data_IF_101082052437
#
_entry.id   IF_101082052437
#
_cell.length_a   1.000
_cell.length_b   1.000
_cell.length_c   1.000
_cell.angle_alpha   90.00
_cell.angle_beta   90.00
_cell.angle_gamma   90.00
#
_symmetry.space_group_name_H-M   'P 1'
#
loop_
_entity.id
_entity.type
_entity.pdbx_description
1 polymer ?
#
# COMPACT_ATOMS: atom_id res chain seq x y z
N UNK A 1 -17.02 -23.63 -6.79
CA UNK A 1 -16.31 -23.76 -5.47
C UNK A 1 -17.99 -24.12 -4.54
N UNK A 2 -18.41 -22.29 -4.78
CA UNK A 2 -19.81 -22.17 -4.12
C UNK A 2 -20.95 -23.04 -4.23
N UNK A 3 -21.02 -23.39 -4.93
CA UNK A 3 -22.10 -24.40 -5.49
C UNK A 3 -22.07 -26.04 -5.18
N UNK A 4 -20.93 -26.45 -4.50
CA UNK A 4 -20.91 -27.55 -4.25
C UNK A 4 -20.04 -28.01 -2.61
N UNK A 5 -20.70 -26.83 -2.23
CA UNK A 5 -20.34 -26.84 -0.69
C UNK A 5 -18.61 -27.51 -0.27
N UNK A 6 -18.25 -27.73 -0.59
CA UNK A 6 -16.73 -28.23 -0.54
C UNK A 6 -16.14 -27.71 0.25
N UNK A 7 -16.00 -26.11 0.95
CA UNK A 7 -15.64 -25.39 1.58
C UNK A 7 -16.45 -24.63 2.50
N UNK A 8 -16.40 -24.25 3.65
CA UNK A 8 -17.73 -23.83 4.97
C UNK A 8 -17.52 -21.94 4.79
N UNK A 9 -16.07 -21.36 4.32
CA UNK A 9 -15.98 -20.01 4.00
C UNK A 9 -14.78 -19.78 3.20
N UNK A 10 -14.72 -18.47 2.72
CA UNK A 10 -13.52 -18.31 1.61
C UNK A 10 -12.86 -17.02 2.08
N UNK A 11 -11.87 -16.68 1.68
CA UNK A 11 -10.70 -15.25 1.85
C UNK A 11 -10.87 -15.25 0.90
N UNK A 12 -11.35 -13.85 0.42
CA UNK A 12 -10.75 -13.34 -0.77
C UNK A 12 -9.90 -11.84 -0.49
N UNK A 13 -8.55 -11.84 -1.10
CA UNK A 13 -7.30 -10.83 -0.95
C UNK A 13 -7.69 -10.04 -2.42
N UNK A 14 -7.41 -9.00 -3.02
CA UNK A 14 -6.89 -8.14 -3.57
C UNK A 14 -8.22 -7.90 -4.12
N UNK A 15 -9.09 -7.05 -3.25
CA UNK A 15 -9.95 -6.73 -3.17
C UNK A 15 -9.97 -5.36 -4.41
N UNK A 16 -11.12 -5.58 -5.01
CA UNK A 16 -11.14 -4.26 -5.63
C UNK A 16 -12.11 -2.95 -4.83
N UNK A 17 -12.16 -1.76 -5.24
CA UNK A 17 -13.00 -1.01 -4.53
C UNK A 17 -14.46 -1.48 -4.84
N UNK A 18 -14.94 -1.73 -6.30
CA UNK A 18 -16.61 -2.03 -6.36
C UNK A 18 -15.95 -3.70 -7.39
N UNK A 19 -16.24 -4.35 -6.22
CA UNK A 19 -15.50 -6.27 -6.11
C UNK A 19 -16.44 -6.79 -6.58
N UNK A 20 -16.62 -7.28 -7.47
CA UNK A 20 -17.57 -8.19 -7.61
C UNK A 20 -18.38 -9.97 -7.61
N UNK A 21 -16.58 -10.43 -7.27
CA UNK A 21 -16.71 -11.44 -6.53
C UNK A 21 -16.67 -11.41 -4.92
N UNK A 22 -16.89 -10.27 -4.41
CA UNK A 22 -17.75 -9.99 -3.26
C UNK A 22 -19.52 -9.47 -3.15
N UNK A 23 -19.27 -9.43 -3.99
CA UNK A 23 -21.37 -8.97 -4.42
C UNK A 23 -21.90 -10.38 -4.45
N UNK A 24 -21.38 -10.90 -5.20
CA UNK A 24 -21.74 -12.30 -5.68
C UNK A 24 -21.78 -13.29 -4.34
N UNK A 25 -20.80 -13.37 -4.02
CA UNK A 25 -20.64 -13.99 -2.56
C UNK A 25 -21.70 -13.64 -1.86
N UNK A 26 -21.87 -12.55 -1.03
CA UNK A 26 -22.65 -11.31 -0.80
C UNK A 26 -24.58 -12.18 -1.00
N UNK A 27 -24.71 -12.08 -2.36
CA UNK A 27 -25.84 -12.40 -3.05
C UNK A 27 -26.31 -13.86 -2.68
N UNK A 28 -25.36 -14.43 -2.70
CA UNK A 28 -25.59 -16.08 -2.54
C UNK A 28 -25.20 -16.38 -1.16
N UNK A 29 -25.46 -15.80 0.13
CA UNK A 29 -25.51 -15.52 1.36
C UNK A 29 -23.87 -16.80 1.50
N UNK A 30 -23.32 -16.71 0.86
CA UNK A 30 -21.97 -17.58 1.13
C UNK A 30 -21.00 -16.98 2.39
N UNK A 31 -20.31 -17.80 3.44
CA UNK A 31 -19.74 -16.88 4.16
C UNK A 31 -18.48 -16.54 3.37
N UNK A 32 -18.05 -15.39 3.87
CA UNK A 32 -16.45 -14.87 3.28
C UNK A 32 -15.95 -13.79 4.17
N UNK A 33 -14.55 -13.87 4.31
CA UNK A 33 -13.62 -12.75 4.94
C UNK A 33 -12.93 -12.17 3.76
N UNK A 34 -13.22 -10.76 3.47
CA UNK A 34 -12.29 -10.05 2.61
C UNK A 34 -10.73 -9.62 3.01
N UNK A 35 -10.18 -9.72 2.51
CA UNK A 35 -8.51 -8.74 2.91
C UNK A 35 -8.89 -7.89 2.09
N UNK A 36 -9.04 -6.28 2.64
CA UNK A 36 -9.31 -5.68 2.34
C UNK A 36 -10.66 -4.84 2.17
N UNK A 37 -11.10 -4.03 2.03
CA UNK A 37 -12.05 -3.25 2.28
C UNK A 37 -12.94 -3.08 0.63
N UNK A 38 -13.99 -3.70 0.14
CA UNK A 38 -14.64 -3.20 -0.91
C UNK A 38 -16.49 -2.22 -0.56
N UNK A 39 -16.66 -1.35 -1.29
CA UNK A 39 -18.42 -0.88 -1.41
C UNK A 39 -19.58 -1.75 -1.42
N UNK A 40 -19.87 -2.66 -0.62
CA UNK A 40 -20.59 -3.34 -0.93
C UNK A 40 -22.25 -2.84 -0.10
N UNK A 41 -23.40 -3.55 -0.37
CA UNK A 41 -24.55 -2.69 0.09
C UNK A 41 -24.67 -3.26 1.86
N UNK A 42 -24.18 -4.34 2.00
CA UNK A 42 -24.98 -5.05 3.47
C UNK A 42 -23.44 -5.18 3.88
N UNK A 43 -23.49 -4.91 5.25
CA UNK A 43 -22.13 -5.90 6.19
C UNK A 43 -21.60 -7.20 5.77
N UNK A 44 -20.21 -6.93 6.20
CA UNK A 44 -19.39 -8.29 5.58
C UNK A 44 -18.55 -7.98 6.65
N UNK A 45 -17.80 -9.53 6.38
CA UNK A 45 -16.24 -9.68 7.67
C UNK A 45 -15.11 -9.42 6.76
N UNK A 46 -14.41 -8.12 7.12
CA UNK A 46 -13.37 -7.58 6.44
C UNK A 46 -12.28 -7.50 7.28
N UNK A 47 -10.77 -8.40 7.18
CA UNK A 47 -9.59 -7.79 7.59
C UNK A 47 -8.85 -6.56 6.36
N UNK A 48 -8.64 -5.51 7.11
CA UNK A 48 -7.67 -5.19 6.31
C UNK A 48 -6.47 -3.88 7.18
N UNK A 49 -5.45 -3.12 6.44
CA UNK A 49 -4.37 -2.11 6.84
C UNK A 49 -5.31 -0.54 6.50
N UNK A 50 -5.45 0.46 7.21
CA UNK A 50 -4.99 1.58 6.86
C UNK A 50 -4.35 2.18 6.10
N UNK A 51 -4.48 1.57 4.52
CA UNK A 51 -3.26 1.87 3.61
C UNK A 51 -3.43 3.31 3.41
N UNK A 52 -4.91 4.25 3.55
CA UNK A 52 -5.10 5.82 3.58
C UNK A 52 -4.01 6.70 4.59
N UNK A 53 -4.18 6.19 5.57
CA UNK A 53 -3.01 6.53 6.84
C UNK A 53 -1.72 6.06 6.85
N UNK A 54 -1.18 5.46 6.61
CA UNK A 54 -0.03 4.86 5.85
C UNK A 54 0.49 5.96 5.07
N UNK A 55 0.30 6.06 3.92
CA UNK A 55 0.63 6.68 2.97
C UNK A 55 0.59 8.21 3.12
N UNK A 56 -0.56 8.72 3.51
CA UNK A 56 -1.10 9.95 4.61
C UNK A 56 0.31 10.67 5.49
N UNK A 57 0.74 9.54 5.98
CA UNK A 57 1.77 9.84 7.12
C UNK A 57 2.92 9.86 6.51
N UNK A 58 3.62 9.05 5.72
CA UNK A 58 4.55 8.83 5.04
C UNK A 58 4.50 10.50 3.98
N UNK A 59 3.78 10.88 3.55
CA UNK A 59 3.58 12.10 2.57
C UNK A 59 4.15 13.88 3.28
N UNK A 60 3.08 13.21 4.92
CA UNK A 60 3.13 14.42 5.69
C UNK A 60 4.55 14.35 6.41
N UNK A 61 5.10 13.51 6.69
CA UNK A 61 6.46 13.20 6.77
C UNK A 61 8.01 13.86 6.19
N UNK A 62 7.48 13.62 5.06
CA UNK A 62 8.28 14.30 3.74
C UNK A 62 8.04 15.75 3.71
N UNK A 63 6.71 16.58 4.05
CA UNK A 63 6.48 17.41 3.63
C UNK A 63 7.04 18.27 4.70
N UNK A 64 6.84 17.82 6.01
CA UNK A 64 7.67 18.75 7.73
C UNK A 64 9.36 18.19 7.59
N UNK A 65 10.34 17.58 6.62
CA UNK A 65 11.49 17.59 5.98
C UNK A 65 11.74 18.51 5.13
N UNK A 66 10.89 19.41 4.25
CA UNK A 66 10.52 20.47 3.49
C UNK A 66 10.49 20.22 2.04
N UNK A 67 10.46 19.01 1.73
CA UNK A 67 10.14 18.34 0.70
C UNK A 67 9.14 19.35 -0.37
N UNK A 68 8.61 19.54 -0.79
CA UNK A 68 7.72 20.36 -1.88
C UNK A 68 7.50 19.55 -3.27
N UNK A 69 8.59 18.76 -4.01
CA UNK A 69 8.41 18.27 -5.24
C UNK A 69 8.24 16.33 -4.90
N UNK A 70 7.33 15.86 -4.19
CA UNK A 70 7.32 14.25 -3.68
C UNK A 70 6.52 13.47 -4.74
N UNK A 71 7.44 13.00 -5.24
CA UNK A 71 6.66 11.77 -6.32
C UNK A 71 5.67 10.62 -5.33
N UNK A 72 5.01 10.17 -6.18
CA UNK A 72 4.10 8.61 -5.77
C UNK A 72 4.41 7.82 -7.21
N UNK A 73 4.93 7.00 -7.10
CA UNK A 73 5.18 5.98 -7.41
C UNK A 73 4.44 4.56 -7.50
N UNK A 74 3.09 4.23 -8.45
CA UNK A 74 1.80 3.57 -7.49
C UNK A 74 1.31 2.57 -9.03
N UNK A 75 0.58 2.09 -8.75
CA UNK A 75 -0.22 0.93 -10.23
C UNK A 75 -1.42 2.33 -10.65
N UNK A 76 -1.72 1.97 -11.55
CA UNK A 76 -3.25 2.26 -12.21
C UNK A 76 -4.39 1.51 -11.82
N UNK A 77 -4.73 1.30 -11.16
CA UNK A 77 -5.74 0.15 -10.99
C UNK A 77 -6.86 -0.29 -10.01
N UNK A 78 -7.94 -0.94 -10.08
CA UNK A 78 -8.71 -0.28 -9.01
C UNK A 78 -8.75 -1.40 -8.10
N UNK A 79 -7.77 -1.30 -7.88
CA UNK A 79 -7.50 -2.47 -5.90
C UNK A 79 -7.94 -1.45 -4.89
N UNK A 80 -8.53 -1.57 -4.45
CA UNK A 80 -9.15 -1.07 -3.07
C UNK A 80 -7.73 -0.01 -2.18
N UNK A 81 -6.67 -1.18 -2.11
CA UNK A 81 -5.57 -0.04 -1.50
C UNK A 81 -4.86 0.15 -1.77
N UNK A 82 -4.68 0.30 -3.42
CA UNK A 82 -3.62 1.37 -4.67
C UNK A 82 -4.57 2.47 -4.30
N UNK A 83 -6.08 2.60 -4.54
CA UNK A 83 -6.92 3.40 -4.00
C UNK A 83 -6.74 4.45 -2.95
N UNK A 84 -6.76 3.51 -2.04
CA UNK A 84 -6.44 4.24 -0.74
C UNK A 84 -5.12 4.81 -0.62
N UNK A 85 -4.12 3.99 -0.63
CA UNK A 85 -3.05 4.95 -1.22
C UNK A 85 -2.32 6.26 -1.56
N UNK A 86 -2.90 6.13 -2.60
CA UNK A 86 -3.18 6.93 -3.54
C UNK A 86 -3.85 8.44 -3.41
N UNK A 87 -4.79 8.22 -2.70
CA UNK A 87 -6.01 9.29 -1.95
C UNK A 87 -5.06 9.72 -0.94
N UNK A 88 -4.23 9.16 -0.15
CA UNK A 88 -3.57 9.24 1.47
C UNK A 88 -2.56 10.42 0.80
N UNK A 89 -2.32 10.49 0.13
CA UNK A 89 -0.79 11.30 -1.08
C UNK A 89 -1.19 12.24 -1.21
N UNK A 90 -2.69 12.15 -2.19
CA UNK A 90 -3.05 13.09 -2.78
C UNK A 90 -3.69 14.41 -1.51
N UNK A 91 -3.97 13.65 -0.72
CA UNK A 91 -4.83 14.31 0.35
C UNK A 91 -4.00 15.33 1.37
N UNK A 92 -3.09 14.48 1.66
CA UNK A 92 -2.02 15.27 2.71
C UNK A 92 -1.19 16.29 1.28
N UNK A 93 -0.92 16.19 -0.02
CA UNK A 93 -0.56 17.18 -1.34
C UNK A 93 -1.35 18.61 -1.10
N UNK A 94 -2.83 18.00 -1.02
CA UNK A 94 -3.83 19.07 -0.96
C UNK A 94 -4.06 20.03 0.44
N UNK A 95 -4.13 19.37 1.51
CA UNK A 95 -3.60 20.11 2.43
C UNK A 95 -2.44 20.98 2.66
N UNK A 96 -1.28 20.57 2.23
CA UNK A 96 -0.02 21.55 2.54
C UNK A 96 -0.07 22.69 1.01
N UNK A 97 -1.18 22.76 0.46
CA UNK A 97 -1.25 23.22 -1.21
C UNK A 97 0.20 23.39 -2.16
N UNK A 98 0.50 21.77 -2.26
CA UNK A 98 1.78 21.06 -3.01
C UNK A 98 0.80 20.51 -4.63
N UNK A 99 2.00 20.52 -5.56
CA UNK A 99 0.94 19.66 -6.62
C UNK A 99 1.62 18.32 -6.68
N UNK A 100 0.70 17.44 -7.37
CA UNK A 100 0.49 16.46 -7.68
C UNK A 100 1.15 15.83 -8.91
N UNK A 101 1.88 16.61 -9.27
CA UNK A 101 2.58 16.94 -10.98
C UNK A 101 3.59 15.44 -10.97
N UNK A 102 4.36 14.73 -10.53
CA UNK A 102 5.09 13.87 -10.06
C UNK A 102 4.69 12.77 -9.74
N UNK A 103 3.28 12.29 -9.85
CA UNK A 103 2.53 11.35 -9.60
C UNK A 103 2.82 10.07 -10.99
N UNK A 104 2.77 8.85 -10.71
CA UNK A 104 3.40 7.82 -11.90
C UNK A 104 2.88 6.64 -11.86
N UNK A 105 2.26 6.58 -13.10
CA UNK A 105 1.85 5.19 -12.76
C UNK A 105 2.31 4.04 -13.27
N UNK A 106 2.78 3.23 -12.67
CA UNK A 106 4.24 1.70 -12.51
C UNK A 106 3.60 0.94 -12.66
N UNK A 107 3.75 -0.04 -13.77
CA UNK A 107 3.65 -1.27 -13.48
C UNK A 107 4.41 -2.05 -12.30
N UNK A 108 4.27 -2.93 -11.49
CA UNK A 108 4.73 -3.36 -10.44
C UNK A 108 6.04 -4.41 -9.94
N UNK A 109 6.74 -3.84 -10.99
CA UNK A 109 7.74 -4.13 -11.25
C UNK A 109 9.08 -3.76 -10.52
N UNK A 110 10.42 -4.41 -10.29
CA UNK A 110 11.43 -3.29 -9.92
C UNK A 110 11.93 -2.62 -10.94
N UNK A 111 12.04 -3.31 -12.07
CA UNK A 111 12.37 -2.52 -13.74
C UNK A 111 11.90 -1.91 -13.84
N UNK A 112 9.88 -1.27 -13.73
CA UNK A 112 9.14 -0.26 -13.55
C UNK A 112 9.50 0.48 -12.57
N UNK A 113 10.02 0.44 -10.77
CA UNK A 113 10.40 1.23 -10.04
C UNK A 113 11.51 1.78 -10.76
N UNK A 114 12.54 0.92 -11.51
CA UNK A 114 13.66 1.42 -11.50
C UNK A 114 13.68 2.73 -12.96
N UNK A 115 13.00 2.44 -13.79
CA UNK A 115 13.09 3.19 -15.09
C UNK A 115 12.15 4.38 -14.35
N UNK A 116 11.01 4.50 -13.68
CA UNK A 116 10.20 5.86 -13.47
C UNK A 116 11.26 6.79 -12.87
N UNK A 117 11.82 6.05 -11.91
CA UNK A 117 12.90 7.06 -10.95
C UNK A 117 13.86 7.65 -11.87
N UNK A 118 14.19 6.86 -12.85
CA UNK A 118 15.12 7.90 -13.92
C UNK A 118 14.60 8.96 -14.35
N UNK A 119 13.21 8.37 -15.10
CA UNK A 119 12.33 9.61 -15.51
C UNK A 119 12.10 10.44 -14.98
N UNK A 120 11.78 10.80 -13.81
CA UNK A 120 11.19 11.53 -12.75
C UNK A 120 12.59 12.14 -12.67
N UNK A 121 13.88 11.85 -12.25
CA UNK A 121 14.88 12.43 -12.01
C UNK A 121 16.10 13.59 -13.98
N UNK A 122 15.01 13.48 -14.31
CA UNK A 122 15.16 14.00 -15.91
C UNK A 122 14.61 15.15 -16.15
N UNK A 123 13.25 15.22 -15.06
CA UNK A 123 12.58 16.26 -15.36
C UNK A 123 13.28 17.39 -15.24
N UNK A 124 12.83 18.82 -15.67
CA UNK A 124 13.47 20.15 -15.53
C UNK A 124 13.38 19.93 -13.76
N UNK A 125 12.07 20.23 -13.25
CA UNK A 125 12.08 20.73 -11.65
C UNK A 125 11.80 18.97 -11.30
N UNK A 126 12.97 18.32 -11.30
CA UNK A 126 13.13 16.58 -10.41
C UNK A 126 12.30 16.95 -9.12
N UNK A 127 11.85 15.80 -8.57
CA UNK A 127 11.10 15.23 -7.35
C UNK A 127 12.73 15.23 -6.44
N UNK A 128 12.42 16.09 -5.23
CA UNK A 128 13.26 15.57 -3.94
C UNK A 128 13.36 14.58 -3.34
N UNK A 129 11.48 14.10 -3.31
CA UNK A 129 11.30 12.95 -2.94
C UNK A 129 10.32 11.98 -3.59
N UNK A 130 10.38 10.34 -3.22
CA UNK A 130 9.54 9.57 -3.90
C UNK A 130 9.04 8.49 -2.96
N UNK A 131 7.90 8.26 -2.67
CA UNK A 131 7.11 7.40 -2.08
C UNK A 131 6.62 6.40 -3.38
N UNK A 132 6.64 4.82 -3.11
CA UNK A 132 6.44 3.95 -3.67
C UNK A 132 5.34 3.22 -3.31
N UNK A 133 4.55 2.87 -3.33
CA UNK A 133 3.34 2.01 -3.02
C UNK A 133 3.56 0.46 -3.00
N UNK A 134 4.31 0.12 -3.44
CA UNK A 134 5.06 -1.33 -3.23
C UNK A 134 6.27 -1.86 -2.87
N UNK A 135 6.56 -2.57 -2.39
CA UNK A 135 8.34 -2.90 -2.21
C UNK A 135 9.04 -3.30 -3.68
N UNK A 136 8.16 -3.71 -4.82
CA UNK A 136 9.06 -4.22 -5.88
C UNK A 136 9.22 -3.07 -6.49
N UNK A 137 8.41 -1.46 -6.60
CA UNK A 137 8.78 -0.11 -6.81
C UNK A 137 9.90 -0.13 -6.22
N UNK A 138 9.76 0.11 -4.88
CA UNK A 138 10.53 0.78 -3.67
C UNK A 138 11.98 -0.23 -4.16
N UNK A 139 12.45 -1.50 -4.30
CA UNK A 139 13.42 -1.86 -4.76
C UNK A 139 14.15 -1.27 -5.91
N UNK A 140 13.18 -0.92 -7.25
CA UNK A 140 13.39 -0.71 -8.21
C UNK A 140 13.77 0.88 -7.99
N UNK A 141 13.39 1.29 -7.25
CA UNK A 141 13.63 3.39 -7.40
C UNK A 141 14.99 3.13 -6.40
N UNK A 142 15.18 2.34 -5.45
CA UNK A 142 16.19 2.51 -4.54
C UNK A 142 17.85 1.81 -5.07
N UNK A 143 17.50 0.94 -6.28
CA UNK A 143 18.48 0.72 -7.50
C UNK A 143 19.25 1.93 -8.04
N UNK A 144 18.19 2.27 -8.62
CA UNK A 144 18.25 3.95 -9.35
C UNK A 144 18.48 5.19 -8.41
N UNK A 145 18.42 5.70 -7.48
CA UNK A 145 18.77 6.08 -6.89
C UNK A 145 20.72 5.57 -6.57
N UNK A 146 20.49 3.95 -6.38
CA UNK A 146 21.59 3.70 -5.43
C UNK A 146 22.87 4.17 -6.70
N UNK A 147 22.20 3.49 -7.59
CA UNK A 147 22.90 3.54 -9.04
C UNK A 147 23.95 4.98 -9.32
N UNK A 148 22.64 6.43 -9.08
CA UNK A 148 22.93 7.66 -9.49
C UNK A 148 24.34 8.39 -8.47
N UNK A 149 24.20 7.62 -6.89
CA UNK A 149 24.96 8.19 -5.86
C UNK A 149 24.01 8.72 -5.03
N UNK A 150 22.66 9.12 -4.97
CA UNK A 150 21.67 9.52 -4.56
C UNK A 150 20.78 8.99 -3.85
N UNK A 151 21.26 7.79 -3.19
CA UNK A 151 20.06 6.85 -2.10
C UNK A 151 20.51 7.94 -0.95
N UNK A 152 21.79 7.60 -0.29
CA UNK A 152 22.09 8.43 0.90
C UNK A 152 22.86 9.93 0.42
N UNK A 153 23.42 10.63 1.48
CA UNK A 153 24.40 11.49 2.02
C UNK A 153 23.75 12.73 1.04
N UNK A 154 24.32 13.83 1.19
CA UNK A 154 23.63 15.42 1.46
C UNK A 154 22.83 15.84 0.47
N UNK A 155 23.31 14.78 -1.06
CA UNK A 155 22.84 14.67 -2.55
C UNK A 155 21.47 14.01 -2.55
N UNK A 156 20.78 13.42 -1.68
CA UNK A 156 19.86 12.28 -1.84
C UNK A 156 18.80 12.54 -2.04
N UNK A 157 18.39 11.57 -2.82
CA UNK A 157 16.46 11.80 -2.95
C UNK A 157 15.91 11.12 -1.78
N UNK A 158 15.18 11.26 -0.95
CA UNK A 158 14.45 11.08 -0.08
C UNK A 158 13.52 9.75 -0.47
N UNK A 159 13.57 8.60 -0.09
CA UNK A 159 12.79 7.33 -0.30
C UNK A 159 11.84 6.86 0.80
N UNK A 160 10.80 7.09 0.65
CA UNK A 160 9.70 5.65 1.58
C UNK A 160 9.29 4.85 0.18
N UNK A 161 9.25 3.64 1.11
CA UNK A 161 8.86 2.63 0.63
C UNK A 161 8.07 1.91 1.40
N UNK A 162 6.22 1.41 0.72
CA UNK A 162 5.39 0.76 1.38
C UNK A 162 5.86 -0.78 0.96
N UNK A 163 5.77 -1.11 2.52
CA UNK A 163 6.43 -2.50 2.85
C UNK A 163 7.68 -3.15 3.29
N UNK A 164 8.43 -1.94 2.85
CA UNK A 164 9.81 -2.10 2.88
C UNK A 164 10.25 -2.75 1.45
N UNK A 165 11.59 -2.86 1.26
CA UNK A 165 12.43 -3.69 0.56
C UNK A 165 12.27 -5.02 0.57
N UNK A 166 12.19 -6.01 -0.16
CA UNK A 166 11.81 -7.19 -0.15
C UNK A 166 13.21 -8.16 0.29
N UNK A 167 12.79 -8.91 0.92
CA UNK A 167 14.04 -9.96 1.72
C UNK A 167 15.13 -10.19 0.65
N UNK A 168 15.17 -10.34 -0.63
CA UNK A 168 15.98 -10.52 -1.80
C UNK A 168 16.47 -9.02 -2.42
N UNK A 169 16.69 -8.08 -1.94
CA UNK A 169 17.04 -7.00 -2.32
C UNK A 169 18.40 -7.20 -1.88
N UNK A 170 19.31 -6.20 -2.85
CA UNK A 170 20.56 -5.82 -2.62
C UNK A 170 21.18 -5.00 -2.15
N UNK A 171 19.95 -4.16 -1.88
CA UNK A 171 20.15 -2.75 -1.33
C UNK A 171 20.44 -3.09 0.35
N UNK A 172 21.42 -2.63 0.96
CA UNK A 172 21.60 -2.72 2.08
C UNK A 172 20.89 -1.92 3.36
N UNK A 173 20.64 -0.41 2.36
CA UNK A 173 20.88 0.52 3.33
C UNK A 173 19.19 0.44 3.80
N UNK A 174 19.00 1.07 5.17
CA UNK A 174 18.28 0.83 5.60
C UNK A 174 16.90 2.08 5.24
N UNK A 175 16.34 1.39 4.62
CA UNK A 175 14.88 2.59 3.63
C UNK A 175 13.73 2.82 4.93
N UNK A 176 13.56 4.31 4.07
CA UNK A 176 12.13 5.14 5.28
C UNK A 176 11.16 3.86 4.47
N UNK A 177 10.19 3.18 5.69
CA UNK A 177 9.36 2.58 5.23
C UNK A 177 7.70 2.75 5.99
N UNK A 178 6.61 2.30 5.05
CA UNK A 178 5.57 2.35 5.59
C UNK A 178 5.25 0.87 5.99
N UNK A 179 5.28 -0.33 7.22
CA UNK A 179 5.42 -1.46 7.30
C UNK A 179 3.75 -1.81 7.62
N UNK A 180 3.24 -2.72 7.06
CA UNK A 180 1.99 -3.51 7.53
C UNK A 180 2.28 -4.64 8.20
N UNK A 181 2.26 -4.16 9.19
CA UNK A 181 3.29 -4.83 10.71
C UNK A 181 2.84 -6.81 10.87
N UNK A 182 3.28 -7.35 10.35
CA UNK A 182 3.16 -9.07 10.49
C UNK A 182 3.68 -9.23 11.99
N UNK A 183 4.25 -8.58 13.05
CA UNK A 183 4.33 -8.96 14.41
C UNK A 183 2.69 -9.12 15.22
N UNK A 184 2.24 -8.37 14.66
CA UNK A 184 0.64 -8.69 15.38
C UNK A 184 -0.10 -9.80 15.35
N UNK A 185 0.71 -10.77 14.25
CA UNK A 185 -0.04 -11.96 13.98
C UNK A 185 -0.93 -11.71 13.34
N UNK A 186 -1.29 -11.63 11.63
CA UNK A 186 -2.04 -10.88 11.08
C UNK A 186 -2.95 -12.56 10.92
N UNK A 187 -1.75 -13.60 10.24
CA UNK A 187 -2.28 -14.92 10.19
C UNK A 187 -3.42 -15.46 11.40
N UNK A 188 -3.00 -15.12 12.78
CA UNK A 188 -3.61 -15.60 13.88
C UNK A 188 -4.97 -14.80 13.68
N UNK A 189 -4.91 -13.30 13.20
CA UNK A 189 -6.01 -12.44 13.58
C UNK A 189 -7.31 -13.15 12.22
N UNK A 190 -7.15 -13.49 11.05
CA UNK A 190 -7.38 -13.93 10.07
C UNK A 190 -7.90 -15.52 10.50
N UNK A 191 -7.01 -16.32 11.07
CA UNK A 191 -7.48 -17.50 11.42
C UNK A 191 -9.27 -17.51 12.65
N UNK A 192 -8.57 -16.47 12.94
CA UNK A 192 -10.00 -16.18 14.37
C UNK A 192 -11.19 -15.66 14.02
N UNK A 193 -11.19 -14.52 12.67
CA UNK A 193 -12.21 -14.24 12.38
C UNK A 193 -12.96 -15.06 11.05
N UNK A 194 -12.39 -15.64 10.65
CA UNK A 194 -12.27 -17.16 9.42
C UNK A 194 -13.56 -18.19 10.48
N UNK A 195 -12.68 -18.71 11.84
CA UNK A 195 -13.76 -19.43 12.93
C UNK A 195 -15.19 -18.71 13.45
N UNK A 196 -14.77 -17.61 13.73
CA UNK A 196 -15.90 -16.88 14.02
C UNK A 196 -17.32 -16.40 13.22
N UNK A 197 -16.51 -16.51 12.19
CA UNK A 197 -17.47 -16.81 10.51
C UNK A 197 -18.26 -17.59 10.27
N UNK A 198 -18.00 -18.36 10.54
CA UNK A 198 -18.01 -20.01 10.50
C UNK A 198 -18.95 -20.41 11.28
N UNK A 199 -18.90 -19.60 12.37
CA UNK A 199 -19.67 -20.06 13.75
C UNK A 199 -20.99 -18.84 13.32
N UNK A 200 -21.05 -18.28 13.07
CA UNK A 200 -22.17 -17.41 12.52
C UNK A 200 -22.40 -16.06 13.44
N UNK A 201 -20.97 -15.79 13.38
CA UNK A 201 -20.99 -14.61 14.32
C UNK A 201 -21.27 -13.15 13.72
N UNK A 202 -22.36 -12.16 14.29
CA UNK A 202 -22.25 -10.88 13.69
C UNK A 202 -21.19 -10.52 13.02
N UNK A 203 -21.31 -9.87 11.51
CA UNK A 203 -20.75 -9.73 10.61
C UNK A 203 -19.70 -7.92 11.19
N UNK A 204 -20.67 -7.78 12.40
CA UNK A 204 -20.35 -6.47 12.31
C UNK A 204 -19.19 -6.14 13.09
N UNK A 205 -19.19 -7.26 13.73
CA UNK A 205 -18.31 -7.71 14.66
C UNK A 205 -16.71 -8.21 14.32
N UNK A 206 -16.85 -8.44 12.94
CA UNK A 206 -16.08 -9.14 11.89
C UNK A 206 -15.39 -8.09 11.01
N UNK A 207 -15.28 -6.58 11.66
CA UNK A 207 -14.52 -5.56 10.73
C UNK A 207 -12.94 -4.97 11.34
N UNK A 208 -11.75 -5.32 10.95
CA UNK A 208 -11.17 -5.06 11.90
C UNK A 208 -10.44 -4.12 10.29
N UNK A 209 -9.43 -3.00 11.36
CA UNK A 209 -8.69 -2.34 10.92
C UNK A 209 -7.33 -2.05 11.29
N UNK A 210 -6.37 -2.34 11.17
CA UNK A 210 -5.15 -2.47 11.73
C UNK A 210 -4.09 -1.21 10.99
N UNK A 211 -3.27 -0.22 12.04
CA UNK A 211 -3.08 0.82 11.66
C UNK A 211 -1.57 0.68 11.05
N UNK A 212 -0.64 1.07 10.05
CA UNK A 212 0.48 0.55 9.76
C UNK A 212 1.53 1.12 9.98
N UNK A 213 2.88 1.20 10.10
CA UNK A 213 3.85 1.74 11.40
C UNK A 213 4.53 2.66 10.26
N UNK A 214 5.42 3.32 10.45
CA UNK A 214 6.20 4.08 9.71
C UNK A 214 7.43 4.36 10.47
N UNK A 215 8.52 3.75 9.58
CA UNK A 215 9.74 3.66 10.03
C UNK A 215 10.56 4.67 9.27
N UNK A 216 11.43 5.68 9.77
CA UNK A 216 11.98 7.26 8.86
C UNK A 216 13.48 6.32 8.34
N UNK A 217 13.83 5.42 8.53
CA UNK A 217 15.22 4.91 8.08
C UNK A 217 16.39 5.64 7.97
N UNK A 218 17.15 5.47 6.73
CA UNK A 218 18.02 6.38 6.68
C UNK A 218 17.83 7.11 5.50
N UNK A 219 16.71 6.78 4.88
CA UNK A 219 16.61 7.30 3.09
C UNK A 219 15.81 8.63 3.40
N UNK A 220 14.90 8.98 4.42
CA UNK A 220 13.68 10.14 4.77
C UNK A 220 14.36 10.76 6.18
#
# INVERSE_FOLDING_TARGET
MVQGRRVDALIVAHTLDDDPRLAQLQASGFPFLALGRSRLAQPYAWFDFDNYAGTCRATRHLIQQGHQRIALLGENNNQAFILQRRNGYLDALREAGLSDAWLRSVPATRRGGYQATLELLRLPEPPTAIITDCNTHGDGAAMALAHLGRLTGDNRVALVVYDGLPQDSIIETDVAAVIQSTRQGVGRQIADMVRRLIAGEDLATLQVLWQPEFFPGETA
#
